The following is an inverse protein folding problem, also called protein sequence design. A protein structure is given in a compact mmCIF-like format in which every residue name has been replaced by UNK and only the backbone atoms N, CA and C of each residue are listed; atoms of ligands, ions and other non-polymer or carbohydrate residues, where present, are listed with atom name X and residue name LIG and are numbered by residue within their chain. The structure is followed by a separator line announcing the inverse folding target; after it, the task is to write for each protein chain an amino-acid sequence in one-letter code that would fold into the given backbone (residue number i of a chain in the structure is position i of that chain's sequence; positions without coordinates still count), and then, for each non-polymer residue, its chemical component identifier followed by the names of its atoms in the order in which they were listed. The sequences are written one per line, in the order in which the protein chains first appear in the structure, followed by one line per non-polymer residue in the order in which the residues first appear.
data_IF_490135816546
#
_entry.id   IF_490135816546
#
_cell.length_a   1.000
_cell.length_b   1.000
_cell.length_c   1.000
_cell.angle_alpha   90.00
_cell.angle_beta   90.00
_cell.angle_gamma   90.00
#
_symmetry.space_group_name_H-M   'P 1'
#
loop_
_entity.id
_entity.type
_entity.pdbx_description
1 polymer ?
#
# COMPACT_ATOMS: atom_id res chain seq x y z
N UNK A 1 -35.28 18.38 -23.45
CA UNK A 1 -35.49 17.60 -22.25
C UNK A 1 -35.12 18.11 -21.19
N UNK A 2 -35.56 18.23 -19.23
CA UNK A 2 -35.58 18.52 -18.33
C UNK A 2 -34.56 18.17 -17.47
N UNK A 3 -33.16 17.81 -17.30
CA UNK A 3 -32.53 17.42 -16.47
C UNK A 3 -32.73 18.08 -15.27
N UNK A 4 -33.53 17.06 -14.33
CA UNK A 4 -33.68 17.13 -12.87
C UNK A 4 -32.67 17.21 -11.77
N UNK A 5 -32.35 18.16 -11.39
CA UNK A 5 -31.29 18.53 -10.50
C UNK A 5 -31.58 17.59 -9.82
N UNK A 6 -30.76 16.62 -8.75
CA UNK A 6 -31.03 15.93 -7.55
C UNK A 6 -29.97 17.06 -6.57
N UNK A 7 -30.81 17.11 -5.33
CA UNK A 7 -30.19 18.30 -4.34
C UNK A 7 -29.67 16.94 -3.32
N UNK A 8 -28.05 17.25 -3.52
CA UNK A 8 -27.37 16.69 -2.41
C UNK A 8 -27.63 17.62 -1.03
N UNK A 9 -28.36 17.17 -0.06
CA UNK A 9 -27.97 17.76 1.51
C UNK A 9 -26.37 17.50 2.00
N UNK A 10 -25.93 18.12 2.56
CA UNK A 10 -24.20 18.16 2.88
C UNK A 10 -24.26 17.18 5.00
N UNK A 11 -24.26 15.88 4.23
CA UNK A 11 -24.23 15.41 5.99
C UNK A 11 -23.55 16.19 6.71
N UNK A 12 -23.92 16.66 7.75
CA UNK A 12 -23.06 17.59 8.70
C UNK A 12 -22.29 16.39 9.39
N UNK A 13 -21.27 16.82 10.00
CA UNK A 13 -20.27 15.78 10.57
C UNK A 13 -20.84 15.75 12.05
N UNK A 14 -21.03 14.96 12.77
CA UNK A 14 -20.91 14.78 14.37
C UNK A 14 -19.84 14.74 14.86
N UNK A 15 -19.56 15.20 15.55
CA UNK A 15 -17.86 15.26 16.44
C UNK A 15 -18.13 14.19 17.04
N UNK A 16 -16.59 13.64 16.99
CA UNK A 16 -15.98 11.95 17.55
C UNK A 16 -16.49 12.28 18.80
N UNK A 17 -17.34 10.77 19.54
CA UNK A 17 -17.59 10.62 20.76
C UNK A 17 -16.32 10.17 20.92
N UNK A 18 -16.03 10.74 22.24
CA UNK A 18 -14.67 9.47 23.09
C UNK A 18 -14.75 8.53 23.86
N UNK A 19 -14.82 7.51 23.20
CA UNK A 19 -15.00 6.01 24.10
C UNK A 19 -13.92 6.18 25.44
N UNK A 20 -14.11 6.47 26.65
CA UNK A 20 -13.73 6.76 27.89
C UNK A 20 -13.79 4.89 27.86
N UNK A 21 -12.64 4.03 28.17
CA UNK A 21 -12.44 2.64 28.72
C UNK A 21 -12.81 2.59 30.22
N UNK A 22 -13.75 2.87 31.07
CA UNK A 22 -14.18 2.21 32.02
C UNK A 22 -13.10 0.93 32.03
N UNK A 23 -12.03 0.99 32.90
CA UNK A 23 -11.46 -0.29 33.74
C UNK A 23 -12.09 -0.46 34.78
N UNK A 24 -13.20 -1.71 34.75
CA UNK A 24 -13.83 -2.06 36.43
C UNK A 24 -12.42 -2.79 36.92
N UNK A 25 -11.67 -2.50 37.99
CA UNK A 25 -11.17 -3.39 38.22
C UNK A 25 -11.70 -3.98 39.71
N UNK A 26 -12.11 -5.37 39.34
CA UNK A 26 -12.70 -6.42 39.98
C UNK A 26 -12.30 -6.53 41.38
N UNK A 27 -12.14 -5.51 42.79
CA UNK A 27 -11.77 -6.50 44.13
C UNK A 27 -12.44 -7.80 44.50
N UNK A 28 -12.27 -8.25 45.07
CA UNK A 28 -12.36 -9.55 46.28
C UNK A 28 -11.78 -10.97 45.40
N UNK A 29 -11.51 -11.95 46.61
CA UNK A 29 -11.56 -11.75 47.83
C UNK A 29 -9.83 -12.55 48.22
N UNK A 30 -9.82 -12.22 49.36
CA UNK A 30 -8.89 -13.40 50.82
C UNK A 30 -9.67 -14.34 51.00
N UNK A 31 -9.07 -15.27 51.09
CA UNK A 31 -8.83 -16.43 51.49
C UNK A 31 -8.28 -17.10 52.01
N UNK A 32 -7.98 -16.97 53.71
CA UNK A 32 -7.25 -17.10 54.50
C UNK A 32 -7.98 -19.19 55.12
N UNK A 33 -7.16 -19.53 55.34
CA UNK A 33 -7.21 -21.00 55.65
C UNK A 33 -5.93 -21.02 56.26
N UNK A 34 -5.23 -21.61 57.66
CA UNK A 34 -5.32 -22.36 58.43
C UNK A 34 -4.39 -23.15 58.92
N UNK A 35 -3.60 -23.09 59.77
CA UNK A 35 -2.59 -23.99 60.34
C UNK A 35 -2.89 -25.58 60.01
N UNK A 36 -2.24 -26.38 60.31
CA UNK A 36 -2.17 -27.76 60.92
C UNK A 36 -0.52 -28.38 61.22
N UNK A 37 -0.11 -27.96 62.14
CA UNK A 37 0.95 -28.76 62.83
C UNK A 37 1.15 -30.50 63.13
N UNK A 38 1.37 -31.19 62.19
CA UNK A 38 1.73 -32.74 62.95
C UNK A 38 3.64 -32.50 63.07
N UNK A 39 3.72 -33.04 64.54
CA UNK A 39 5.45 -33.62 64.98
C UNK A 39 5.93 -34.55 64.77
N UNK A 40 7.02 -34.41 64.88
CA UNK A 40 8.70 -35.43 65.45
C UNK A 40 8.17 -37.04 64.89
N UNK A 41 9.35 -37.48 64.65
CA UNK A 41 9.72 -38.48 64.55
C UNK A 41 11.48 -38.62 64.70
N UNK A 42 12.12 -38.60 65.67
CA UNK A 42 13.49 -38.87 65.75
C UNK A 42 13.75 -40.63 65.68
N UNK A 43 14.44 -40.72 64.45
CA UNK A 43 15.54 -41.96 64.81
C UNK A 43 16.76 -41.73 64.33
N UNK A 44 17.88 -41.73 65.23
CA UNK A 44 18.79 -41.80 64.90
C UNK A 44 20.04 -42.85 65.20
N UNK A 45 20.74 -43.13 63.60
CA UNK A 45 21.82 -44.22 63.46
C UNK A 45 22.64 -43.58 62.76
N UNK A 46 23.48 -43.85 63.67
CA UNK A 46 25.26 -43.49 63.04
C UNK A 46 26.19 -44.28 62.16
N UNK A 47 27.12 -43.46 62.08
CA UNK A 47 27.57 -42.71 60.92
C UNK A 47 28.21 -44.18 60.53
N UNK A 48 28.78 -44.26 59.09
CA UNK A 48 29.80 -45.15 59.03
C UNK A 48 30.40 -44.13 57.94
N UNK A 49 32.13 -44.01 57.86
CA UNK A 49 32.58 -43.39 56.47
C UNK A 49 32.83 -44.20 55.17
N UNK A 50 32.45 -43.81 54.63
CA UNK A 50 33.09 -44.40 52.97
C UNK A 50 33.89 -43.33 52.94
N UNK A 51 35.35 -43.62 52.58
CA UNK A 51 36.23 -42.29 51.75
C UNK A 51 36.07 -42.31 50.24
N UNK A 52 34.74 -41.92 49.43
CA UNK A 52 34.75 -42.05 48.29
C UNK A 52 35.77 -40.65 47.70
N UNK A 53 36.87 -40.94 47.04
CA UNK A 53 37.54 -40.36 46.45
C UNK A 53 36.87 -39.45 45.23
N UNK A 54 36.60 -38.07 45.37
CA UNK A 54 35.87 -37.54 44.60
C UNK A 54 36.69 -37.04 43.62
N UNK A 55 36.63 -37.27 42.25
CA UNK A 55 37.19 -36.93 40.94
C UNK A 55 36.77 -35.10 40.84
N UNK A 56 37.54 -34.75 40.22
CA UNK A 56 37.28 -33.25 39.98
C UNK A 56 36.26 -33.32 38.98
N UNK A 57 35.19 -32.33 39.38
CA UNK A 57 34.27 -31.95 38.45
C UNK A 57 34.43 -31.80 36.98
N UNK A 58 34.51 -32.59 35.65
CA UNK A 58 34.83 -32.27 34.41
C UNK A 58 34.15 -30.53 34.38
N UNK A 59 35.13 -30.08 33.72
CA UNK A 59 34.31 -28.02 33.91
C UNK A 59 32.88 -28.39 32.65
N UNK A 60 32.09 -27.87 32.81
CA UNK A 60 31.23 -27.74 32.21
C UNK A 60 31.81 -27.08 30.86
N UNK A 61 30.94 -27.61 29.41
CA UNK A 61 31.65 -27.13 28.15
C UNK A 61 31.11 -25.43 28.07
N UNK A 62 31.91 -24.66 27.96
CA UNK A 62 31.48 -23.18 27.52
C UNK A 62 30.01 -23.15 26.52
N UNK A 63 29.65 -22.40 27.17
CA UNK A 63 28.40 -21.99 25.73
C UNK A 63 29.49 -21.31 24.77
N UNK A 64 28.62 -21.94 23.63
CA UNK A 64 29.15 -21.12 22.37
C UNK A 64 29.32 -19.53 22.48
N UNK A 65 30.16 -18.79 22.07
CA UNK A 65 30.87 -17.42 21.85
C UNK A 65 29.28 -17.27 21.34
N UNK A 66 28.35 -16.39 22.00
CA UNK A 66 27.30 -15.65 21.45
C UNK A 66 27.77 -14.79 20.20
N UNK A 67 27.67 -14.84 19.34
CA UNK A 67 28.24 -13.95 18.12
C UNK A 67 26.58 -13.21 18.05
N UNK A 68 27.52 -11.68 18.29
CA UNK A 68 26.96 -10.42 18.59
C UNK A 68 26.00 -10.61 17.17
N UNK A 69 24.56 -10.47 17.29
CA UNK A 69 23.44 -10.34 16.09
C UNK A 69 24.33 -8.84 15.24
N UNK A 70 24.86 -8.94 14.17
CA UNK A 70 25.09 -7.76 13.72
C UNK A 70 23.89 -7.20 13.45
N UNK A 71 23.94 -5.89 13.92
CA UNK A 71 22.68 -5.51 13.43
C UNK A 71 21.96 -5.57 12.10
N UNK A 72 21.15 -5.53 12.17
CA UNK A 72 20.16 -6.15 10.30
C UNK A 72 20.81 -5.12 10.07
N UNK A 73 21.67 -4.92 8.72
CA UNK A 73 21.62 -4.29 7.49
C UNK A 73 19.97 -3.34 7.58
N UNK A 74 20.02 -2.20 7.20
CA UNK A 74 18.95 -1.49 6.98
C UNK A 74 17.81 -2.37 5.87
N UNK A 75 16.57 -3.03 6.20
CA UNK A 75 16.35 -3.78 5.31
C UNK A 75 15.97 -2.52 3.90
N UNK A 76 16.62 -3.14 2.85
CA UNK A 76 16.03 -1.56 2.00
C UNK A 76 14.95 -1.91 1.22
N UNK A 77 14.20 -0.71 1.57
CA UNK A 77 12.41 -1.09 1.62
C UNK A 77 12.44 -1.51 -0.17
N UNK A 78 11.74 -2.46 -0.20
CA UNK A 78 12.49 -2.81 -1.54
C UNK A 78 11.77 -2.49 -2.94
N UNK A 79 12.94 -2.08 -3.64
CA UNK A 79 12.68 -1.25 -4.68
C UNK A 79 12.60 -0.05 -4.99
N UNK A 80 12.20 0.99 -4.20
CA UNK A 80 11.63 2.23 -4.28
C UNK A 80 12.59 3.17 -3.46
N UNK A 81 13.44 3.43 -2.73
CA UNK A 81 14.42 4.68 -2.37
C UNK A 81 15.65 3.72 -1.77
N UNK A 82 16.41 3.03 -2.46
CA UNK A 82 17.91 2.78 -2.05
C UNK A 82 18.70 4.35 -1.39
N UNK A 83 18.94 4.41 0.20
CA UNK A 83 19.68 5.32 0.47
C UNK A 83 21.19 5.72 0.17
N UNK A 84 21.53 4.74 -0.46
CA UNK A 84 22.84 4.21 -1.02
C UNK A 84 22.71 4.96 -2.87
N UNK A 85 21.54 5.46 -3.29
CA UNK A 85 21.45 6.09 -4.22
C UNK A 85 20.96 7.30 -4.18
N UNK A 86 21.61 8.03 -3.48
CA UNK A 86 21.43 9.42 -3.47
C UNK A 86 21.38 10.44 -4.63
N UNK A 87 20.33 11.04 -5.27
CA UNK A 87 20.16 11.65 -6.09
C UNK A 87 20.96 13.29 -6.41
N UNK A 88 22.20 13.47 -6.99
CA UNK A 88 22.25 14.48 -7.47
C UNK A 88 21.54 15.45 -7.20
N UNK A 89 22.06 17.44 -6.89
CA UNK A 89 20.88 18.10 -6.37
C UNK A 89 20.90 18.61 -8.15
N UNK A 90 19.74 18.71 -9.06
CA UNK A 90 20.16 18.93 -10.56
C UNK A 90 19.94 21.08 -10.07
N UNK A 91 20.53 21.60 -10.78
CA UNK A 91 20.32 22.96 -11.45
C UNK A 91 18.55 23.09 -11.29
N UNK A 92 18.44 23.74 -10.20
CA UNK A 92 16.73 24.06 -10.27
C UNK A 92 16.69 25.59 -10.46
N UNK A 93 17.80 26.55 -10.58
CA UNK A 93 17.41 27.96 -10.70
C UNK A 93 16.90 28.17 -12.50
N UNK A 94 17.03 27.10 -13.00
CA UNK A 94 16.38 26.99 -14.17
C UNK A 94 15.01 26.78 -14.55
N UNK A 95 14.45 26.10 -13.38
CA UNK A 95 12.95 26.13 -13.01
C UNK A 95 12.24 26.84 -12.43
N UNK A 96 11.23 27.64 -12.81
CA UNK A 96 10.47 29.05 -12.83
C UNK A 96 9.13 28.00 -12.43
N UNK A 97 8.30 27.75 -13.23
CA UNK A 97 7.15 26.86 -13.19
C UNK A 97 6.82 25.43 -13.51
N UNK A 98 6.50 25.01 -13.00
CA UNK A 98 5.64 23.45 -12.82
C UNK A 98 4.42 22.94 -13.10
N UNK A 99 3.83 22.63 -14.36
CA UNK A 99 2.32 22.41 -14.67
C UNK A 99 2.49 21.56 -14.66
N UNK A 100 1.64 20.75 -13.50
CA UNK A 100 0.81 18.94 -13.34
C UNK A 100 -0.40 18.92 -13.91
N UNK A 101 -0.29 17.83 -15.06
CA UNK A 101 -1.81 17.19 -15.73
C UNK A 101 -1.69 16.09 -14.36
N UNK A 102 -2.76 16.11 -13.85
CA UNK A 102 -3.87 15.15 -13.62
C UNK A 102 -5.26 14.54 -13.77
N UNK A 103 -5.75 13.44 -13.83
CA UNK A 103 -7.08 12.93 -14.01
C UNK A 103 -8.13 13.08 -12.80
N UNK A 104 -9.34 13.35 -13.06
CA UNK A 104 -10.58 14.02 -12.41
C UNK A 104 -11.26 12.53 -11.58
N UNK A 105 -11.05 11.54 -11.74
CA UNK A 105 -12.13 9.90 -11.04
C UNK A 105 -11.15 8.83 -10.62
N UNK A 106 -9.85 8.86 -9.85
CA UNK A 106 -9.12 7.85 -9.33
C UNK A 106 -8.63 8.49 -7.73
N UNK A 107 -9.87 8.26 -7.04
CA UNK A 107 -9.68 8.19 -5.45
C UNK A 107 -8.80 7.17 -4.79
N UNK A 108 -8.51 6.84 -3.88
CA UNK A 108 -7.65 8.66 -3.51
C UNK A 108 -6.88 8.88 -3.74
N UNK A 109 -6.04 8.78 -4.79
CA UNK A 109 -4.83 9.22 -5.71
C UNK A 109 -5.38 10.90 -6.35
N UNK A 110 -6.08 10.55 -7.33
CA UNK A 110 -6.50 11.87 -7.61
C UNK A 110 -8.11 11.89 -8.01
N UNK A 111 -8.62 13.22 -7.53
CA UNK A 111 -10.39 12.80 -8.44
C UNK A 111 -10.35 14.38 -7.87
N UNK A 112 -11.34 15.14 -8.26
CA UNK A 112 -12.39 16.34 -8.13
C UNK A 112 -12.74 16.25 -6.29
N UNK A 113 -11.88 17.58 -5.50
CA UNK A 113 -13.03 17.68 -4.60
C UNK A 113 -14.12 18.33 -4.15
N UNK A 114 -14.76 18.60 -3.11
CA UNK A 114 -16.35 19.38 -2.88
C UNK A 114 -15.48 20.63 -3.86
N UNK A 115 -15.00 21.47 -3.14
CA UNK A 115 -15.11 23.01 -4.01
C UNK A 115 -14.57 23.03 -5.54
N UNK A 116 -14.42 22.03 -6.33
CA UNK A 116 -14.12 21.63 -7.95
C UNK A 116 -13.07 21.56 -8.27
N UNK A 117 -12.25 21.85 -7.20
CA UNK A 117 -10.18 22.04 -6.96
C UNK A 117 -9.83 20.59 -7.26
N UNK A 118 -8.69 20.37 -7.42
CA UNK A 118 -8.14 19.01 -7.79
C UNK A 118 -7.87 18.68 -6.09
N UNK A 119 -7.87 16.94 -5.53
CA UNK A 119 -7.54 16.78 -4.49
C UNK A 119 -6.51 15.26 -4.58
N UNK A 120 -6.20 14.61 -3.81
CA UNK A 120 -5.90 13.33 -3.73
C UNK A 120 -4.47 13.52 -3.31
N UNK A 121 -3.81 12.22 -2.89
CA UNK A 121 -2.79 11.72 -2.62
C UNK A 121 -1.30 12.63 -3.66
N UNK A 122 -1.84 12.07 -5.06
CA UNK A 122 -1.16 12.59 -6.36
C UNK A 122 -0.99 14.13 -6.53
N UNK A 123 -2.16 15.22 -5.70
CA UNK A 123 -2.26 16.28 -6.47
C UNK A 123 -1.25 16.73 -4.46
N UNK A 124 -1.53 16.25 -3.70
CA UNK A 124 -0.71 16.58 -2.32
C UNK A 124 0.90 16.46 -2.52
N UNK A 125 1.04 15.09 -3.23
CA UNK A 125 2.61 15.15 -3.51
C UNK A 125 2.99 15.84 -4.54
N UNK A 126 1.95 16.36 -5.79
CA UNK A 126 2.76 17.19 -7.19
C UNK A 126 3.10 18.89 -6.01
N UNK A 127 2.44 19.33 -4.70
CA UNK A 127 2.34 20.30 -3.80
C UNK A 127 3.73 20.20 -3.18
N UNK A 128 3.76 19.32 -3.02
CA UNK A 128 5.08 18.56 -1.51
C UNK A 128 6.34 19.02 -2.75
N UNK A 129 6.31 18.08 -3.47
CA UNK A 129 7.84 18.19 -4.78
C UNK A 129 8.04 20.05 -5.32
N UNK A 130 6.93 20.43 -5.57
CA UNK A 130 6.94 22.17 -5.79
C UNK A 130 7.61 22.66 -4.39
N UNK A 131 7.06 22.65 -3.61
CA UNK A 131 7.80 23.07 -1.94
C UNK A 131 9.10 22.57 -2.00
N UNK A 132 9.32 21.44 -2.06
CA UNK A 132 10.92 20.82 -2.05
C UNK A 132 11.93 21.62 -2.82
N UNK A 133 11.32 21.50 -4.05
CA UNK A 133 12.21 22.45 -4.96
C UNK A 133 12.15 23.94 -5.08
N UNK A 134 11.14 24.46 -4.59
CA UNK A 134 10.90 26.28 -4.34
C UNK A 134 10.36 26.43 -5.39
N UNK A 135 9.59 26.05 -6.33
CA UNK A 135 9.00 26.40 -7.51
C UNK A 135 7.52 26.63 -7.27
N UNK A 136 7.03 27.73 -8.29
CA UNK A 136 5.58 28.18 -8.43
C UNK A 136 5.14 26.66 -9.39
N UNK A 137 3.89 26.24 -8.48
CA UNK A 137 3.25 24.63 -9.01
C UNK A 137 1.84 25.27 -9.80
N UNK A 138 1.59 24.79 -10.67
CA UNK A 138 0.06 24.64 -11.22
C UNK A 138 -0.36 22.68 -11.40
N UNK A 139 -1.85 22.74 -11.09
CA UNK A 139 -2.26 21.32 -11.29
C UNK A 139 -3.79 21.85 -12.09
N UNK A 140 -3.23 20.71 -13.00
CA UNK A 140 -4.71 21.00 -13.79
C UNK A 140 -5.06 19.62 -14.12
N UNK A 141 -6.82 19.67 -13.73
CA UNK A 141 -7.52 18.35 -14.10
C UNK A 141 -7.78 18.23 -15.87
N UNK A 142 -7.42 17.04 -15.89
CA UNK A 142 -7.90 16.50 -17.60
C UNK A 142 -8.31 14.96 -17.52
N UNK A 143 -9.05 14.67 -18.57
CA UNK A 143 -9.59 13.24 -19.16
C UNK A 143 -8.00 12.46 -19.15
N UNK A 144 -8.07 11.41 -18.35
CA UNK A 144 -7.08 9.95 -18.51
C UNK A 144 -6.62 10.28 -19.99
N UNK A 145 -6.83 9.60 -20.77
CA UNK A 145 -6.81 9.69 -22.12
C UNK A 145 -6.02 10.46 -23.04
N UNK A 146 -5.88 11.75 -22.77
CA UNK A 146 -5.88 13.31 -23.07
C UNK A 146 -4.24 13.60 -22.22
N UNK A 147 -3.79 12.82 -21.44
CA UNK A 147 -2.80 13.25 -20.51
C UNK A 147 -1.59 13.41 -21.24
N UNK A 148 -1.32 12.45 -21.87
CA UNK A 148 -0.09 12.61 -22.68
C UNK A 148 -0.02 12.93 -23.89
N UNK A 149 -0.78 13.04 -24.77
CA UNK A 149 -0.83 14.07 -25.56
C UNK A 149 -0.85 15.97 -25.77
N UNK A 150 -1.17 15.81 -24.06
CA UNK A 150 -1.09 17.04 -23.27
C UNK A 150 -0.08 17.69 -23.10
N UNK A 151 1.13 16.70 -22.77
CA UNK A 151 2.29 16.83 -22.12
C UNK A 151 3.46 16.80 -23.17
N UNK A 152 3.10 16.23 -25.03
CA UNK A 152 3.52 16.21 -25.73
C UNK A 152 3.67 17.41 -26.27
N UNK A 153 2.19 18.47 -26.38
CA UNK A 153 1.64 19.39 -27.17
C UNK A 153 2.14 20.59 -25.81
N UNK A 154 2.73 20.66 -24.93
CA UNK A 154 3.18 21.51 -24.23
C UNK A 154 2.28 22.15 -23.47
N UNK A 155 1.32 21.42 -23.50
CA UNK A 155 -0.20 22.12 -22.55
C UNK A 155 0.19 21.86 -20.86
N UNK A 156 1.49 20.66 -20.32
CA UNK A 156 1.62 20.68 -19.21
C UNK A 156 3.04 20.17 -19.52
N UNK A 157 3.28 19.66 -18.19
CA UNK A 157 5.13 19.55 -18.21
C UNK A 157 5.33 18.17 -17.69
N UNK A 158 4.44 17.92 -16.67
CA UNK A 158 4.81 16.82 -16.07
C UNK A 158 2.99 15.85 -15.45
N UNK A 159 3.11 14.80 -15.68
CA UNK A 159 1.73 14.03 -15.23
C UNK A 159 1.93 13.15 -14.13
N UNK A 160 1.23 13.21 -13.14
CA UNK A 160 1.07 12.98 -11.88
C UNK A 160 -0.38 12.14 -11.65
N UNK A 161 -0.65 10.92 -12.15
CA UNK A 161 -2.23 10.44 -12.51
C UNK A 161 -2.29 8.87 -12.36
N UNK A 162 -0.81 8.06 -11.48
CA UNK A 162 -1.08 6.83 -11.12
C UNK A 162 -0.25 6.32 -12.46
N UNK A 163 0.31 6.57 -13.41
CA UNK A 163 0.65 6.09 -14.53
C UNK A 163 1.41 5.13 -14.30
N UNK A 164 1.41 3.72 -15.08
CA UNK A 164 2.41 2.72 -14.31
C UNK A 164 3.71 2.96 -15.78
N UNK A 165 4.69 3.22 -15.34
CA UNK A 165 5.86 3.10 -16.46
C UNK A 165 5.74 1.86 -17.47
N UNK A 166 5.14 1.57 -18.05
CA UNK A 166 5.15 0.40 -18.91
C UNK A 166 6.04 0.95 -20.24
N UNK A 167 6.27 -0.26 -21.21
CA UNK A 167 6.79 -0.32 -22.49
C UNK A 167 6.38 0.76 -23.42
N UNK A 168 4.81 0.40 -23.37
CA UNK A 168 4.35 1.64 -24.11
C UNK A 168 4.69 2.86 -23.68
N UNK A 169 4.16 3.19 -23.00
CA UNK A 169 3.99 4.87 -22.18
C UNK A 169 5.41 5.39 -22.26
N UNK A 170 6.69 3.90 -21.99
CA UNK A 170 8.24 4.55 -22.39
C UNK A 170 8.23 5.27 -23.32
N UNK A 171 7.67 4.96 -24.30
CA UNK A 171 7.80 4.92 -25.53
C UNK A 171 7.94 6.52 -26.11
N UNK A 172 6.39 7.08 -25.30
CA UNK A 172 5.94 8.35 -25.21
C UNK A 172 6.35 9.52 -24.56
N UNK A 173 6.68 9.01 -23.30
CA UNK A 173 7.66 10.09 -21.76
C UNK A 173 8.62 9.03 -20.98
N UNK A 174 9.24 10.44 -20.60
CA UNK A 174 9.94 9.55 -19.62
C UNK A 174 9.55 9.87 -18.83
N UNK A 175 9.77 9.03 -17.43
CA UNK A 175 8.93 8.75 -15.96
C UNK A 175 10.34 9.18 -15.09
N UNK A 176 10.11 9.36 -13.96
CA UNK A 176 10.53 9.47 -12.63
C UNK A 176 11.10 7.89 -12.29
N UNK A 177 11.41 8.15 -10.92
CA UNK A 177 11.70 6.83 -10.14
C UNK A 177 10.15 6.67 -9.70
N UNK A 178 10.03 5.30 -9.32
CA UNK A 178 8.47 4.82 -9.05
C UNK A 178 8.30 4.94 -7.41
N UNK A 179 6.94 5.98 -7.17
CA UNK A 179 7.14 6.61 -5.81
C UNK A 179 6.08 5.81 -5.12
N UNK A 180 5.21 4.74 -5.87
CA UNK A 180 4.57 3.40 -5.24
C UNK A 180 4.74 1.96 -6.63
N UNK A 181 4.65 1.42 -6.01
CA UNK A 181 4.01 -0.09 -6.72
C UNK A 181 2.50 -0.39 -6.37
N UNK A 182 1.70 -0.50 -6.95
CA UNK A 182 0.11 -1.04 -7.12
C UNK A 182 0.47 -2.71 -7.57
N UNK A 183 0.42 -3.78 -6.80
CA UNK A 183 0.04 -5.03 -6.86
C UNK A 183 -0.82 -5.10 -7.27
N UNK A 184 -1.35 -6.19 -8.22
CA UNK A 184 -2.73 -6.73 -8.39
C UNK A 184 -3.11 -7.56 -7.55
N UNK A 185 -4.64 -7.85 -7.24
CA UNK A 185 -4.42 -9.02 -6.59
C UNK A 185 -6.20 -9.06 -6.69
N UNK A 186 -6.53 -10.46 -6.71
CA UNK A 186 -8.36 -11.00 -6.48
C UNK A 186 -8.88 -10.52 -5.32
N UNK A 187 -9.78 -10.26 -5.43
CA UNK A 187 -10.96 -9.89 -4.47
C UNK A 187 -12.55 -10.85 -4.83
N UNK A 188 -12.72 -11.60 -3.51
CA UNK A 188 -14.18 -12.40 -4.01
C UNK A 188 -14.93 -12.03 -2.73
N UNK A 189 -16.42 -12.74 -2.54
CA UNK A 189 -17.06 -12.03 -1.63
C UNK A 189 -16.70 -12.78 -0.07
N UNK A 190 -16.39 -12.66 1.17
CA UNK A 190 -16.24 -12.73 2.38
C UNK A 190 -16.65 -14.68 2.40
N UNK A 191 -17.81 -15.43 1.61
CA UNK A 191 -17.84 -16.97 1.51
C UNK A 191 -16.71 -17.66 0.84
N UNK A 192 -16.27 -17.06 -0.32
CA UNK A 192 -15.78 -17.50 -0.75
C UNK A 192 -14.30 -17.45 -1.08
N UNK A 193 -13.43 -16.63 0.31
CA UNK A 193 -11.60 -16.34 -0.11
C UNK A 193 -11.01 -17.26 0.23
N UNK A 194 -10.09 -17.44 -0.67
CA UNK A 194 -8.99 -18.29 -0.73
C UNK A 194 -7.26 -17.64 -0.28
N UNK A 195 -6.90 -18.45 0.88
CA UNK A 195 -6.06 -18.13 1.43
C UNK A 195 -4.28 -17.94 0.05
N UNK A 196 -4.71 -18.98 -0.72
CA UNK A 196 -3.74 -18.96 -2.01
C UNK A 196 -4.80 -18.96 -3.45
N UNK A 197 -4.61 -18.11 -4.62
CA UNK A 197 -5.01 -18.10 -5.63
C UNK A 197 -3.94 -18.94 -7.05
N UNK A 198 -4.22 -19.92 -7.39
CA UNK A 198 -3.59 -20.65 -8.56
C UNK A 198 -4.82 -20.65 -9.48
N UNK A 199 -3.67 -20.77 -11.34
CA UNK A 199 -4.61 -21.12 -12.17
C UNK A 199 -5.94 -22.24 -11.94
N UNK A 200 -5.59 -23.08 -11.48
CA UNK A 200 -5.76 -24.20 -11.29
C UNK A 200 -7.46 -23.84 -10.17
N UNK A 201 -7.67 -23.46 -9.98
CA UNK A 201 -8.78 -22.68 -8.23
C UNK A 201 -9.49 -21.99 -8.95
N UNK A 202 -9.27 -20.89 -10.68
CA UNK A 202 -10.03 -20.75 -10.72
C UNK A 202 -10.66 -21.45 -11.92
N UNK A 203 -10.22 -22.73 -12.23
CA UNK A 203 -11.41 -23.52 -13.45
C UNK A 203 -12.47 -23.25 -13.35
N UNK A 204 -13.40 -22.72 -14.58
CA UNK A 204 -14.10 -22.70 -14.68
C UNK A 204 -15.23 -20.99 -13.57
N UNK A 205 -14.42 -20.85 -12.94
CA UNK A 205 -14.76 -19.19 -12.22
C UNK A 205 -14.95 -18.19 -12.94
N UNK A 206 -15.78 -17.53 -12.64
CA UNK A 206 -15.75 -16.16 -13.46
C UNK A 206 -15.27 -15.23 -12.91
N UNK A 207 -14.21 -14.13 -13.26
CA UNK A 207 -13.43 -13.34 -12.63
C UNK A 207 -13.99 -11.90 -13.50
N UNK A 208 -14.32 -11.20 -13.14
CA UNK A 208 -14.57 -9.70 -13.50
C UNK A 208 -13.52 -8.84 -13.41
N UNK A 209 -13.02 -8.28 -14.41
CA UNK A 209 -11.82 -6.87 -14.67
C UNK A 209 -12.40 -6.42 -15.37
N UNK A 210 -11.30 -4.64 -15.44
CA UNK A 210 -11.71 -3.95 -16.41
C UNK A 210 -11.38 -4.19 -17.93
N UNK A 211 -12.38 -4.11 -18.90
CA UNK A 211 -12.10 -4.83 -20.12
C UNK A 211 -10.87 -3.80 -21.14
N UNK A 212 -10.16 -4.40 -21.50
CA UNK A 212 -9.10 -3.39 -22.18
C UNK A 212 -7.58 -3.08 -21.66
N UNK A 213 -7.39 -3.47 -19.72
CA UNK A 213 -6.59 -3.41 -19.18
C UNK A 213 -5.74 -4.35 -19.16
N UNK A 214 -4.43 -4.03 -18.41
CA UNK A 214 -3.52 -5.17 -18.08
C UNK A 214 -3.84 -5.93 -17.27
N UNK A 215 -4.41 -5.82 -16.27
CA UNK A 215 -5.56 -7.10 -15.46
C UNK A 215 -5.94 -7.96 -16.54
N UNK A 216 -6.92 -7.23 -17.34
CA UNK A 216 -7.59 -8.08 -18.41
C UNK A 216 -6.53 -9.26 -19.12
N UNK A 217 -5.16 -8.47 -19.61
CA UNK A 217 -4.23 -9.45 -20.39
C UNK A 217 -3.42 -10.32 -19.43
N UNK A 218 -3.58 -10.08 -18.26
CA UNK A 218 -2.75 -10.99 -17.37
C UNK A 218 -3.37 -12.02 -16.87
N UNK A 219 -5.02 -11.89 -16.97
CA UNK A 219 -6.16 -12.97 -16.88
C UNK A 219 -5.60 -14.04 -17.61
N UNK A 220 -6.01 -13.65 -18.73
CA UNK A 220 -6.16 -14.60 -19.82
C UNK A 220 -4.83 -15.00 -20.35
N UNK A 221 -3.92 -14.18 -19.91
CA UNK A 221 -2.15 -15.51 -20.39
C UNK A 221 -2.05 -16.31 -19.40
N UNK A 222 -2.12 -16.46 -17.79
CA UNK A 222 -1.78 -16.63 -16.91
C UNK A 222 -3.00 -17.59 -16.17
N UNK A 223 -4.17 -17.04 -16.30
CA UNK A 223 -5.17 -17.91 -15.82
C UNK A 223 -6.44 -18.31 -16.79
N UNK A 224 -5.97 -18.95 -17.82
CA UNK A 224 -6.68 -19.82 -19.29
C UNK A 224 -7.89 -20.33 -19.07
N UNK A 225 -8.07 -20.71 -17.47
CA UNK A 225 -8.96 -21.96 -17.37
C UNK A 225 -10.17 -21.26 -16.89
N UNK A 226 -9.80 -19.72 -16.57
CA UNK A 226 -10.95 -18.89 -15.88
C UNK A 226 -11.63 -18.32 -17.11
N UNK A 227 -13.34 -18.04 -16.68
CA UNK A 227 -13.78 -17.44 -17.43
C UNK A 227 -13.97 -15.86 -17.22
N UNK A 228 -12.97 -15.22 -18.26
CA UNK A 228 -12.57 -14.21 -17.95
C UNK A 228 -13.59 -12.97 -18.14
N UNK A 229 -14.30 -12.19 -17.30
CA UNK A 229 -15.40 -10.84 -17.84
C UNK A 229 -14.75 -9.18 -17.91
N UNK A 230 -14.42 -9.66 -18.85
CA UNK A 230 -14.54 -7.92 -19.38
C UNK A 230 -15.33 -7.15 -18.94
N UNK A 231 -15.76 -5.94 -18.04
CA UNK A 231 -16.55 -4.51 -17.95
C UNK A 231 -15.72 -3.82 -17.82
N UNK A 232 -17.21 -2.31 -18.14
CA UNK A 232 -16.68 -1.09 -18.55
C UNK A 232 -15.74 -0.56 -17.72
N UNK A 233 -15.99 -0.52 -16.59
CA UNK A 233 -15.01 0.30 -15.39
C UNK A 233 -14.70 -0.52 -14.13
N UNK A 234 -14.71 0.26 -13.18
CA UNK A 234 -14.14 -0.45 -11.62
C UNK A 234 -15.65 -0.86 -10.83
N UNK A 235 -16.64 0.62 -11.13
CA UNK A 235 -17.90 0.64 -10.44
C UNK A 235 -18.48 -1.10 -11.33
N UNK A 236 -18.94 -1.12 -12.39
CA UNK A 236 -18.78 -1.45 -13.17
C UNK A 236 -18.57 -3.36 -12.56
N UNK A 237 -17.28 -3.74 -12.34
CA UNK A 237 -16.70 -4.81 -11.38
C UNK A 237 -16.59 -5.21 -10.14
N UNK A 238 -16.90 -4.04 -9.45
CA UNK A 238 -17.12 -3.88 -7.91
C UNK A 238 -18.42 -4.42 -7.95
N UNK A 239 -19.47 -3.99 -8.44
CA UNK A 239 -21.30 -4.45 -8.22
C UNK A 239 -21.27 -6.05 -8.80
N UNK A 240 -20.68 -6.17 -10.17
CA UNK A 240 -20.74 -7.40 -10.34
C UNK A 240 -20.04 -8.45 -9.53
N UNK A 241 -19.09 -8.17 -8.90
CA UNK A 241 -18.49 -9.41 -7.19
C UNK A 241 -19.92 -9.09 -6.49
N UNK A 242 -20.77 -7.97 -6.14
CA UNK A 242 -21.54 -7.74 -4.94
C UNK A 242 -22.70 -8.74 -5.12
N UNK A 243 -23.25 -8.48 -6.71
CA UNK A 243 -24.37 -8.81 -7.05
C UNK A 243 -24.31 -10.89 -7.29
N UNK A 244 -22.77 -11.04 -7.62
CA UNK A 244 -22.95 -12.39 -7.45
C UNK A 244 -22.81 -13.00 -8.80
N UNK A 245 -22.71 -11.65 -9.65
CA UNK A 245 -22.52 -12.49 -11.14
C UNK A 245 -21.07 -12.87 -12.02
N UNK A 246 -20.04 -12.62 -10.87
CA UNK A 246 -18.97 -12.90 -10.94
C UNK A 246 -18.68 -13.73 -9.67
N UNK A 247 -17.36 -14.39 -9.72
CA UNK A 247 -16.99 -14.81 -8.26
C UNK A 247 -15.62 -14.50 -7.53
N UNK A 248 -14.81 -13.63 -8.32
CA UNK A 248 -13.81 -13.03 -8.48
C UNK A 248 -13.87 -11.41 -8.99
N UNK A 249 -13.27 -10.71 -8.13
CA UNK A 249 -12.88 -9.92 -9.41
C UNK A 249 -11.32 -9.66 -9.46
N UNK A 250 -10.61 -8.96 -10.49
CA UNK A 250 -9.37 -9.24 -9.71
C UNK A 250 -8.50 -7.26 -11.18
N UNK A 251 -7.69 -6.85 -9.95
CA UNK A 251 -7.50 -5.13 -10.14
C UNK A 251 -6.42 -4.84 -8.95
N UNK A 252 -6.36 -3.28 -9.19
CA UNK A 252 -5.17 -2.72 -8.64
C UNK A 252 -5.50 -2.50 -7.45
N UNK A 253 -4.42 -3.13 -6.24
CA UNK A 253 -4.61 -4.01 -4.70
C UNK A 253 -5.13 -2.37 -4.18
N UNK A 254 -4.07 -1.34 -3.94
CA UNK A 254 -4.82 -0.36 -3.40
C UNK A 254 -6.22 0.59 -3.88
N UNK A 255 -6.45 0.29 -4.82
CA UNK A 255 -8.04 0.91 -5.10
C UNK A 255 -8.80 -0.26 -5.19
N UNK A 256 -8.72 -1.54 -4.85
CA UNK A 256 -9.47 -2.70 -4.33
C UNK A 256 -9.41 -2.72 -2.43
N UNK A 257 -8.24 -2.55 -2.06
CA UNK A 257 -8.60 -2.22 -0.48
C UNK A 257 -8.85 -0.88 -0.10
N UNK A 258 -8.85 0.24 -0.69
CA UNK A 258 -10.17 1.52 -0.69
C UNK A 258 -11.61 1.08 -0.73
N UNK A 259 -11.71 0.53 -1.91
CA UNK A 259 -12.94 0.09 -1.93
C UNK A 259 -13.97 -0.73 -0.73
N UNK A 260 -12.76 -1.85 -0.68
CA UNK A 260 -13.21 -3.25 0.55
C UNK A 260 -13.51 -2.54 1.56
N UNK A 261 -12.67 -1.43 2.21
CA UNK A 261 -12.97 -0.72 3.53
C UNK A 261 -13.50 0.47 3.69
N UNK A 262 -14.30 0.55 2.42
CA UNK A 262 -15.75 1.81 2.14
C UNK A 262 -16.61 1.33 2.07
N UNK A 263 -17.94 2.41 2.74
CA UNK A 263 -19.01 2.24 2.56
C UNK A 263 -19.65 1.29 1.24
N UNK A 264 -18.88 1.76 0.30
CA UNK A 264 -19.48 1.26 -0.65
C UNK A 264 -19.79 -0.16 -1.14
N UNK A 265 -18.59 -1.25 -0.67
CA UNK A 265 -18.45 -2.64 -0.56
C UNK A 265 -19.72 -2.75 0.31
N UNK A 266 -20.79 -2.16 0.80
CA UNK A 266 -21.31 -2.75 2.34
C UNK A 266 -20.79 -3.86 2.86
N UNK A 267 -19.54 -4.31 3.14
CA UNK A 267 -18.52 -5.33 4.16
C UNK A 267 -18.70 -6.42 3.24
N UNK A 268 -18.85 -6.47 2.02
CA UNK A 268 -19.21 -7.71 1.47
C UNK A 268 -17.91 -8.94 1.04
N UNK A 269 -17.34 -8.40 1.31
CA UNK A 269 -15.57 -8.91 0.59
C UNK A 269 -14.37 -8.72 1.11
N UNK A 270 -13.45 -9.53 0.22
CA UNK A 270 -12.32 -9.35 1.15
C UNK A 270 -11.13 -10.08 -0.12
N UNK A 271 -10.07 -9.35 0.26
CA UNK A 271 -8.98 -10.25 -0.67
C UNK A 271 -8.88 -11.61 -0.49
N UNK A 272 -8.49 -12.25 -1.64
CA UNK A 272 -8.41 -13.68 -2.07
C UNK A 272 -6.81 -13.43 -2.61
N UNK A 273 -5.70 -14.34 -2.20
CA UNK A 273 -4.54 -14.78 -2.82
C UNK A 273 -4.03 -13.57 -2.95
N UNK A 274 -2.27 -13.36 -3.45
CA UNK A 274 -1.73 -12.75 -4.08
C UNK A 274 -0.98 -12.20 -3.25
N UNK A 275 -0.14 -10.73 -2.65
CA UNK A 275 -0.22 -10.26 -3.86
C UNK A 275 0.71 -10.66 -5.62
N UNK A 276 0.39 -10.02 -6.85
CA UNK A 276 0.66 -10.40 -8.30
C UNK A 276 1.38 -9.21 -8.80
N UNK A 277 2.62 -9.24 -9.16
CA UNK A 277 3.52 -8.26 -9.33
C UNK A 277 4.37 -8.06 -10.57
N UNK A 278 3.90 -8.89 -11.41
CA UNK A 278 4.90 -9.21 -12.49
C UNK A 278 4.56 -7.85 -13.47
N UNK A 279 5.99 -7.56 -13.51
CA UNK A 279 6.27 -6.27 -14.64
C UNK A 279 6.05 -5.91 -15.78
N UNK A 280 5.96 -7.05 -16.39
CA UNK A 280 5.46 -6.98 -18.04
C UNK A 280 4.00 -6.55 -18.56
N UNK A 281 3.16 -6.74 -17.01
CA UNK A 281 2.29 -6.47 -17.54
C UNK A 281 1.69 -5.38 -16.54
N UNK A 282 2.12 -5.25 -15.22
CA UNK A 282 2.00 -3.89 -14.68
C UNK A 282 2.71 -2.64 -13.85
N UNK A 283 4.00 -2.70 -14.75
CA UNK A 283 5.09 -2.24 -15.09
C UNK A 283 5.65 -2.52 -14.03
N UNK A 284 6.78 -1.69 -13.92
CA UNK A 284 8.39 -1.43 -12.98
C UNK A 284 8.03 -0.54 -11.60
N UNK A 285 6.90 0.14 -11.84
CA UNK A 285 6.22 0.56 -10.88
C UNK A 285 5.49 1.93 -11.45
N UNK A 286 4.64 2.96 -10.72
CA UNK A 286 4.42 4.56 -10.72
C UNK A 286 5.13 5.40 -10.33
N UNK A 287 5.19 6.39 -11.62
CA UNK A 287 6.27 7.16 -11.63
C UNK A 287 5.06 8.75 -12.46
N UNK A 288 6.18 9.61 -11.81
CA UNK A 288 5.53 10.98 -12.78
C UNK A 288 5.92 11.15 -14.54
N UNK A 289 4.92 10.81 -15.32
CA UNK A 289 5.45 11.13 -16.53
C UNK A 289 5.88 12.55 -17.20
N UNK A 290 7.07 12.55 -17.41
CA UNK A 290 7.48 14.15 -18.41
C UNK A 290 7.87 13.90 -19.88
N UNK A 291 7.77 15.12 -20.46
CA UNK A 291 8.06 14.95 -22.07
C UNK A 291 9.40 14.39 -22.31
N UNK A 292 9.45 13.88 -23.32
CA UNK A 292 10.87 13.10 -23.36
C UNK A 292 12.10 14.05 -23.80
N UNK A 293 13.14 13.45 -23.41
CA UNK A 293 14.40 14.50 -22.87
C UNK A 293 14.22 15.44 -21.92
N UNK A 294 12.85 16.10 -21.54
CA UNK A 294 12.66 17.07 -20.51
C UNK A 294 13.55 16.10 -18.85
N UNK A 295 15.29 16.04 -18.89
CA UNK A 295 16.11 15.31 -18.03
C UNK A 295 15.71 16.08 -16.76
N UNK A 296 16.16 17.28 -16.94
CA UNK A 296 16.28 18.30 -15.73
C UNK A 296 14.99 17.90 -15.02
N UNK A 297 13.50 18.46 -15.81
CA UNK A 297 12.54 18.21 -14.90
C UNK A 297 12.60 16.74 -14.39
N UNK A 298 12.77 15.80 -15.06
CA UNK A 298 12.86 14.70 -14.39
C UNK A 298 13.62 14.11 -13.32
N UNK A 299 15.07 14.99 -13.32
CA UNK A 299 15.87 14.86 -11.96
C UNK A 299 15.53 15.46 -11.05
N UNK A 300 14.79 16.49 -11.06
CA UNK A 300 14.69 17.63 -10.32
C UNK A 300 13.04 16.65 -9.56
N UNK A 301 12.15 16.40 -9.58
CA UNK A 301 11.12 15.30 -9.44
C UNK A 301 11.74 14.36 -8.46
N UNK A 302 12.95 13.39 -9.26
CA UNK A 302 13.23 12.89 -8.44
C UNK A 302 14.03 12.77 -7.17
N UNK A 303 15.03 13.82 -7.41
CA UNK A 303 15.64 14.56 -6.28
C UNK A 303 14.92 15.27 -5.29
N UNK A 304 13.99 15.72 -5.78
CA UNK A 304 12.36 16.37 -4.62
C UNK A 304 11.89 15.17 -4.01
N UNK A 305 11.44 13.73 -4.50
CA UNK A 305 10.29 12.91 -4.21
C UNK A 305 11.81 12.09 -2.90
N UNK A 306 13.12 12.27 -3.10
CA UNK A 306 14.06 11.33 -2.39
C UNK A 306 14.23 12.11 -1.11
N UNK A 307 14.37 13.95 -1.55
CA UNK A 307 14.65 14.34 -0.34
C UNK A 307 13.15 14.38 1.13
N UNK A 308 12.07 14.35 -0.26
CA UNK A 308 10.58 14.15 0.86
C UNK A 308 10.83 13.44 1.35
N UNK A 309 11.10 11.79 1.07
CA UNK A 309 11.48 10.71 1.53
C UNK A 309 12.37 10.79 3.14
N UNK A 310 13.75 11.43 2.49
CA UNK A 310 14.39 11.63 3.75
C UNK A 310 14.11 12.28 4.85
N UNK A 311 13.04 12.85 4.56
CA UNK A 311 12.70 14.52 5.60
C UNK A 311 11.21 13.57 6.50
N UNK A 312 10.92 12.06 6.00
CA UNK A 312 9.60 11.53 6.38
C UNK A 312 8.57 12.00 5.67
N UNK A 313 8.47 13.23 5.03
CA UNK A 313 7.54 13.85 5.00
C UNK A 313 6.20 13.10 3.42
N UNK A 314 7.18 12.51 2.34
CA UNK A 314 6.32 11.12 1.87
C UNK A 314 5.67 10.24 2.52
N UNK A 315 6.14 9.29 3.85
CA UNK A 315 5.45 8.68 4.49
C UNK A 315 4.06 9.12 5.20
N UNK A 316 4.63 10.90 5.83
CA UNK A 316 3.69 10.96 6.37
C UNK A 316 2.26 11.91 5.72
N UNK A 317 2.34 11.81 4.54
CA UNK A 317 1.58 12.11 3.34
C UNK A 317 1.06 10.83 2.60
N UNK A 318 1.93 9.65 3.08
CA UNK A 318 1.07 8.43 2.34
C UNK A 318 -0.27 7.84 3.81
N UNK A 319 0.78 7.89 4.46
CA UNK A 319 -0.49 7.62 6.37
C UNK A 319 -1.32 8.42 6.34
N UNK A 320 -1.90 9.50 5.26
CA UNK A 320 -3.07 10.62 5.45
C UNK A 320 -4.03 10.25 4.70
N UNK A 321 -3.76 9.22 3.05
CA UNK A 321 -4.45 8.56 2.44
C UNK A 321 -4.80 7.06 2.57
N UNK A 322 -3.47 6.56 3.10
CA UNK A 322 -3.68 5.17 3.47
C UNK A 322 -3.57 4.38 4.86
N UNK A 323 -4.03 3.18 5.42
CA UNK A 323 -3.96 3.03 6.36
C UNK A 323 -2.81 2.19 6.77
N UNK A 324 -1.79 1.94 6.03
CA UNK A 324 -0.92 1.07 5.99
C UNK A 324 0.45 1.74 5.32
N UNK A 325 2.09 1.27 5.53
CA UNK A 325 2.91 1.95 4.91
C UNK A 325 2.88 1.62 4.02
N UNK A 326 3.41 2.43 2.67
CA UNK A 326 3.69 2.11 1.15
C UNK A 326 4.77 0.92 1.02
N UNK A 327 5.61 0.38 2.28
CA UNK A 327 6.46 -0.38 2.47
C UNK A 327 6.54 -1.43 3.22
#
# INVERSE_FOLDING_TARGET
MVYKTRNWTPLKMQPQMAFSYNIRVRRGFLATVAFATVSAWLVALAPVPVHAQTAPPAAAPSPPPVTASQPAAPQAVPGFWDPRRRPDRPDLARLTVIRFLTETDYPPFNFTGPDGNPAGFNVDLARLICEEIKVACTIQMRRFETLVDAINSNRGDAVIASLAATPQLRAKLDFSDPYYRAPARFVSRKDGVMAEVRPEYLEGKKVGVIAGSAHEAYLKTLFTDAQVVGLANNDAVRQALRRGEVDFIFGDAISLAFWINGTDSGDCCAFSGGPFVESRYFGEGIGIGVKKGNDLLRQSINWAMFRLWEKGRFTDLWLRYFSVSPF
#
